data_IF_584675368081
#
_entry.id   IF_584675368081
#
_cell.length_a   1.000
_cell.length_b   1.000
_cell.length_c   1.000
_cell.angle_alpha   90.00
_cell.angle_beta   90.00
_cell.angle_gamma   90.00
#
_symmetry.space_group_name_H-M   'P 1'
#
loop_
_entity.id
_entity.type
_entity.pdbx_description
1 polymer ?
#
# COMPACT_ATOMS: atom_id res chain seq x y z
N UNK A 1 -12.59 -9.22 -19.88
CA UNK A 1 -14.23 -9.09 -19.24
C UNK A 1 -14.30 -7.37 -19.13
N UNK A 2 -15.97 -7.29 -19.47
CA UNK A 2 -15.87 -6.00 -19.64
C UNK A 2 -16.38 -5.53 -18.24
N UNK A 3 -15.57 -4.44 -17.71
CA UNK A 3 -15.77 -3.86 -16.40
C UNK A 3 -17.17 -2.89 -16.69
N UNK A 4 -18.40 -3.06 -15.89
CA UNK A 4 -19.45 -2.46 -15.77
C UNK A 4 -19.22 -1.18 -15.14
N UNK A 5 -19.31 -0.02 -15.08
CA UNK A 5 -19.43 1.24 -14.02
C UNK A 5 -21.05 1.43 -13.47
N UNK A 6 -21.39 1.67 -11.96
CA UNK A 6 -22.29 2.22 -11.68
C UNK A 6 -21.79 3.61 -11.22
N UNK A 7 -23.34 4.35 -11.05
CA UNK A 7 -23.27 5.65 -11.04
C UNK A 7 -23.81 5.76 -9.71
N UNK A 8 -22.84 6.30 -8.27
CA UNK A 8 -23.01 6.92 -7.08
C UNK A 8 -23.31 8.24 -7.31
N UNK A 9 -23.73 8.81 -6.23
CA UNK A 9 -24.02 10.88 -5.91
C UNK A 9 -23.71 10.76 -4.67
N UNK A 10 -22.46 11.58 -4.01
CA UNK A 10 -22.39 12.21 -2.96
C UNK A 10 -22.62 13.48 -2.51
N UNK A 11 -22.99 13.58 -1.41
CA UNK A 11 -22.65 15.47 -1.19
C UNK A 11 -21.34 15.82 -0.65
N UNK A 12 -20.86 16.10 -1.06
CA UNK A 12 -19.31 16.72 -0.14
C UNK A 12 -19.29 18.01 -0.02
N UNK A 13 -18.53 18.50 0.92
CA UNK A 13 -18.34 20.44 0.97
C UNK A 13 -17.18 20.96 -0.36
N UNK A 14 -18.15 21.99 -0.58
CA UNK A 14 -17.69 22.68 -1.48
C UNK A 14 -15.87 22.98 -1.62
N UNK A 15 -15.62 23.50 -0.32
CA UNK A 15 -14.15 23.55 -0.62
C UNK A 15 -13.53 22.14 -1.13
N UNK A 16 -13.89 21.09 -0.42
CA UNK A 16 -13.22 19.86 -0.44
C UNK A 16 -13.45 19.41 -1.96
N UNK A 17 -14.93 19.68 -2.89
CA UNK A 17 -14.88 19.63 -4.57
C UNK A 17 -14.14 20.56 -5.24
N UNK A 18 -14.08 22.01 -5.12
CA UNK A 18 -12.65 22.69 -5.80
C UNK A 18 -11.39 21.90 -5.43
N UNK A 19 -10.89 21.36 -4.47
CA UNK A 19 -9.53 20.97 -4.19
C UNK A 19 -9.22 19.59 -5.07
N UNK A 20 -10.71 18.97 -4.84
CA UNK A 20 -10.79 17.80 -5.94
C UNK A 20 -10.69 18.31 -7.43
N UNK A 21 -10.81 19.12 -8.08
CA UNK A 21 -10.81 19.46 -9.24
C UNK A 21 -9.70 20.61 -9.69
N UNK A 22 -8.99 21.11 -8.93
CA UNK A 22 -7.69 21.79 -9.00
C UNK A 22 -7.19 20.81 -9.12
N UNK A 23 -6.62 19.70 -8.24
CA UNK A 23 -5.98 18.65 -8.26
C UNK A 23 -6.09 17.53 -9.39
N UNK A 24 -7.45 17.40 -10.15
CA UNK A 24 -8.05 16.52 -11.34
C UNK A 24 -7.04 17.52 -13.03
N UNK A 25 -7.64 18.94 -12.35
CA UNK A 25 -6.73 19.59 -13.35
C UNK A 25 -5.18 19.60 -13.59
N UNK A 26 -4.58 19.80 -12.63
CA UNK A 26 -3.47 19.45 -12.21
C UNK A 26 -2.52 17.78 -12.62
N UNK A 27 -3.42 17.12 -12.60
CA UNK A 27 -3.02 15.60 -12.82
C UNK A 27 -4.07 15.29 -14.58
N UNK A 28 -4.28 16.39 -14.99
CA UNK A 28 -4.97 16.44 -16.83
C UNK A 28 -5.74 15.06 -16.51
N UNK A 29 -6.45 14.87 -15.39
CA UNK A 29 -7.35 13.87 -15.81
C UNK A 29 -9.17 14.76 -15.10
N UNK A 30 -10.21 13.59 -15.25
CA UNK A 30 -11.71 14.05 -14.86
C UNK A 30 -11.49 14.12 -13.49
N UNK A 31 -12.44 15.00 -12.43
CA UNK A 31 -13.02 15.08 -11.30
C UNK A 31 -13.12 13.22 -11.18
N UNK A 32 -14.16 12.44 -11.80
CA UNK A 32 -14.65 11.40 -11.90
C UNK A 32 -13.05 10.17 -11.68
N UNK A 33 -12.76 10.59 -12.66
CA UNK A 33 -11.23 9.36 -12.75
C UNK A 33 -10.44 9.93 -11.35
N UNK A 34 -10.14 11.10 -10.55
CA UNK A 34 -9.41 11.30 -9.52
C UNK A 34 -10.13 10.66 -8.19
N UNK A 35 -11.18 10.79 -8.41
CA UNK A 35 -12.22 10.54 -6.91
C UNK A 35 -12.68 8.76 -7.27
N UNK A 36 -12.73 8.07 -8.66
CA UNK A 36 -12.39 6.76 -8.79
C UNK A 36 -10.99 6.07 -8.31
N UNK A 37 -10.05 6.39 -8.30
CA UNK A 37 -8.83 6.10 -7.70
C UNK A 37 -8.22 6.53 -6.28
N UNK A 38 -8.85 7.39 -5.91
CA UNK A 38 -8.73 7.98 -4.16
C UNK A 38 -9.36 6.68 -3.34
N UNK A 39 -11.15 6.54 -4.59
CA UNK A 39 -11.65 5.30 -3.49
C UNK A 39 -11.07 4.01 -3.44
N UNK A 40 -10.70 3.75 -4.86
CA UNK A 40 -9.92 2.53 -4.72
C UNK A 40 -8.74 2.25 -4.21
N UNK A 41 -7.99 3.49 -4.14
CA UNK A 41 -6.69 3.27 -3.20
C UNK A 41 -7.19 3.50 -2.00
N UNK A 42 -8.67 3.78 -1.26
CA UNK A 42 -9.09 3.81 0.11
C UNK A 42 -9.29 1.89 0.32
N UNK A 43 -10.39 2.20 -0.92
CA UNK A 43 -10.78 0.67 -0.62
C UNK A 43 -9.08 -0.40 -0.30
N UNK A 44 -8.43 -0.66 -1.76
CA UNK A 44 -7.47 -1.64 -1.50
C UNK A 44 -6.17 -1.22 -0.23
N UNK A 45 -5.73 -0.29 0.07
CA UNK A 45 -4.52 -0.52 0.70
C UNK A 45 -5.02 0.63 1.86
N UNK A 46 -5.14 1.87 2.38
CA UNK A 46 -5.36 2.65 3.19
C UNK A 46 -6.30 2.76 4.31
N UNK A 47 -7.71 1.71 3.69
CA UNK A 47 -8.49 1.51 5.20
C UNK A 47 -7.98 0.62 6.12
N UNK A 48 -6.85 -0.27 5.49
CA UNK A 48 -6.05 -0.86 6.20
C UNK A 48 -4.87 -0.50 6.99
N UNK A 49 -3.81 0.47 6.17
CA UNK A 49 -2.90 1.29 6.80
C UNK A 49 -3.33 1.96 8.28
N UNK A 50 -4.24 2.50 8.12
CA UNK A 50 -4.65 3.53 9.59
C UNK A 50 -4.66 2.58 10.70
N UNK A 51 -5.71 1.53 9.95
CA UNK A 51 -5.62 0.03 11.54
C UNK A 51 -4.45 -0.63 11.69
N UNK A 52 -3.52 -0.43 10.75
CA UNK A 52 -2.36 -1.26 11.30
C UNK A 52 -1.35 -0.35 12.32
N UNK A 53 -1.57 0.72 12.06
CA UNK A 53 -0.74 2.00 12.40
C UNK A 53 0.24 2.57 11.80
N UNK A 54 -0.03 1.88 10.64
CA UNK A 54 0.90 2.35 9.37
C UNK A 54 1.08 4.56 9.17
N UNK A 55 1.76 4.76 9.25
CA UNK A 55 1.84 6.69 9.01
C UNK A 55 2.77 6.48 7.36
N UNK A 56 2.01 7.73 6.99
CA UNK A 56 3.09 8.32 5.88
C UNK A 56 4.26 8.82 6.50
N UNK A 57 5.70 7.99 5.84
CA UNK A 57 6.54 8.84 6.10
C UNK A 57 7.57 8.98 4.55
N UNK A 58 8.04 10.50 4.46
CA UNK A 58 9.36 10.69 3.87
C UNK A 58 10.15 9.42 3.33
N UNK A 59 10.05 9.16 1.87
CA UNK A 59 10.78 8.57 1.36
C UNK A 59 12.61 9.30 1.97
N UNK A 60 13.24 9.99 1.83
CA UNK A 60 14.54 10.85 2.47
C UNK A 60 14.38 10.75 3.51
N UNK A 61 13.45 10.85 4.52
CA UNK A 61 13.63 10.61 5.95
C UNK A 61 14.11 8.69 6.04
N UNK A 62 13.41 8.27 5.10
CA UNK A 62 13.40 6.71 5.30
C UNK A 62 15.41 6.20 5.04
N UNK A 63 15.50 7.10 4.03
CA UNK A 63 16.79 6.43 3.50
C UNK A 63 17.92 7.07 3.72
N UNK A 64 17.95 8.40 5.06
CA UNK A 64 18.49 9.02 5.51
C UNK A 64 19.02 7.73 6.95
N UNK A 65 17.62 7.67 7.66
CA UNK A 65 17.63 6.18 8.45
C UNK A 65 18.22 5.34 8.05
N UNK A 66 18.29 4.80 7.23
CA UNK A 66 18.73 3.36 7.10
C UNK A 66 20.40 3.19 6.59
N UNK A 67 21.10 4.66 6.01
CA UNK A 67 22.16 4.95 6.16
C UNK A 67 23.06 4.62 6.72
N UNK A 68 21.95 4.83 8.46
CA UNK A 68 23.08 4.71 9.68
C UNK A 68 22.70 2.98 10.18
N UNK A 69 22.59 2.22 9.49
CA UNK A 69 22.32 1.19 10.02
C UNK A 69 23.04 0.30 9.16
N UNK A 70 24.13 -0.83 9.74
CA UNK A 70 24.57 -1.87 8.98
C UNK A 70 23.72 -2.69 8.48
N UNK A 71 24.35 -3.53 7.03
CA UNK A 71 23.48 -4.69 6.95
C UNK A 71 22.80 -5.51 7.90
N UNK A 72 23.83 -6.22 9.25
CA UNK A 72 23.29 -6.72 9.88
C UNK A 72 22.15 -6.83 10.89
N UNK A 73 22.14 -5.59 10.86
CA UNK A 73 20.86 -4.56 12.06
C UNK A 73 20.04 -4.21 10.74
N UNK A 74 19.58 -3.99 9.94
CA UNK A 74 18.34 -4.11 8.93
C UNK A 74 18.22 -5.62 8.94
N UNK A 75 18.55 -6.50 8.36
CA UNK A 75 18.45 -7.75 8.61
C UNK A 75 17.65 -8.18 9.74
N UNK A 76 18.24 -8.21 11.13
CA UNK A 76 17.60 -8.62 12.12
C UNK A 76 16.10 -7.62 12.64
N UNK A 77 16.14 -5.63 12.38
CA UNK A 77 15.29 -4.85 12.64
C UNK A 77 13.94 -5.50 11.62
N UNK A 78 14.57 -6.23 10.24
CA UNK A 78 13.31 -6.45 9.34
C UNK A 78 13.34 -8.01 9.70
N UNK A 79 13.80 -8.85 10.45
CA UNK A 79 13.48 -10.00 11.22
C UNK A 79 12.58 -10.03 12.21
N UNK A 80 12.56 -9.12 13.23
CA UNK A 80 11.94 -8.74 14.24
C UNK A 80 10.55 -8.36 13.55
N UNK A 81 10.72 -7.33 13.13
CA UNK A 81 9.13 -6.63 12.56
C UNK A 81 8.27 -7.74 11.89
N UNK A 82 8.99 -8.19 11.05
CA UNK A 82 8.16 -9.69 10.44
C UNK A 82 7.20 -10.78 11.81
N UNK A 83 8.01 -11.16 12.83
CA UNK A 83 8.05 -12.00 13.62
C UNK A 83 7.11 -11.37 14.66
N UNK A 84 6.83 -9.84 15.11
CA UNK A 84 5.83 -8.90 15.70
C UNK A 84 5.18 -8.27 14.83
N UNK A 85 4.80 -7.53 14.26
CA UNK A 85 4.40 -6.74 14.11
C UNK A 85 3.77 -7.28 12.65
N UNK A 86 4.43 -7.63 11.89
CA UNK A 86 4.21 -8.71 10.81
C UNK A 86 3.13 -9.77 10.91
N UNK A 87 3.37 -10.47 11.52
CA UNK A 87 2.40 -11.25 12.47
C UNK A 87 1.04 -11.08 13.13
N UNK A 88 0.95 -9.43 13.99
CA UNK A 88 0.01 -9.16 14.40
C UNK A 88 -0.96 -8.45 13.46
N UNK A 89 -0.44 -8.00 12.11
CA UNK A 89 -1.38 -7.37 11.13
C UNK A 89 -1.93 -8.96 10.48
N UNK A 90 -1.73 -9.84 10.19
CA UNK A 90 -2.03 -11.08 9.18
C UNK A 90 -3.17 -11.24 10.17
N UNK A 91 -2.84 -11.57 11.84
CA UNK A 91 -4.11 -11.78 12.62
C UNK A 91 -5.43 -10.74 12.53
N UNK A 92 -4.51 -9.35 12.64
CA UNK A 92 -5.84 -8.18 12.84
C UNK A 92 -7.20 -8.90 11.28
N UNK A 93 -6.09 -8.92 10.31
CA UNK A 93 -7.17 -9.06 9.17
C UNK A 93 -7.57 -10.07 8.53
N UNK A 94 -7.32 -11.28 8.54
CA UNK A 94 -7.59 -12.57 8.45
C UNK A 94 -7.69 -13.24 9.76
N UNK A 95 -7.50 -12.51 10.95
CA UNK A 95 -7.90 -14.18 12.00
C UNK A 95 -7.77 -15.33 12.49
N UNK A 96 -6.14 -15.71 11.46
CA UNK A 96 -5.76 -16.63 11.22
C UNK A 96 -4.32 -16.65 10.63
N UNK A 97 -3.14 -17.48 11.26
CA UNK A 97 -1.77 -17.18 10.37
C UNK A 97 -2.11 -18.81 9.54
N UNK A 98 -1.72 -18.70 8.61
CA UNK A 98 -1.32 -19.86 7.36
C UNK A 98 -0.83 -19.44 6.23
N UNK A 99 -0.16 -19.77 5.80
CA UNK A 99 0.33 -19.81 4.72
C UNK A 99 -0.26 -18.92 3.64
N UNK A 100 -1.44 -19.15 3.11
CA UNK A 100 -2.18 -18.55 2.02
C UNK A 100 -2.32 -17.21 3.00
N UNK A 101 -3.09 -17.16 4.08
CA UNK A 101 -2.68 -15.33 5.10
C UNK A 101 -1.54 -14.70 4.53
N UNK A 102 -0.68 -15.54 4.90
CA UNK A 102 0.95 -14.50 4.38
C UNK A 102 0.99 -14.11 3.38
N UNK A 103 0.63 -15.17 1.97
CA UNK A 103 0.29 -14.86 0.51
C UNK A 103 -0.76 -13.57 0.45
N UNK A 104 -1.51 -13.61 0.77
CA UNK A 104 -2.83 -12.23 1.32
C UNK A 104 -2.39 -11.41 1.47
N UNK A 105 -1.72 -11.36 2.72
CA UNK A 105 -0.85 -10.18 3.17
C UNK A 105 -0.10 -9.34 2.01
N UNK A 106 0.51 -10.54 1.82
CA UNK A 106 2.23 -9.67 1.02
C UNK A 106 1.45 -9.00 -0.31
N UNK A 107 0.12 -9.69 -0.83
CA UNK A 107 -0.04 -9.31 -2.30
C UNK A 107 -1.04 -7.81 -1.67
N UNK A 108 -1.66 -7.71 -0.63
CA UNK A 108 -2.28 -6.39 0.13
C UNK A 108 -0.74 -5.41 0.49
N UNK A 109 -0.03 -5.59 0.92
CA UNK A 109 0.81 -5.25 1.41
C UNK A 109 1.66 -4.39 -0.25
N UNK A 110 2.00 -5.38 -0.91
CA UNK A 110 2.94 -4.98 -2.36
C UNK A 110 1.83 -3.75 -2.81
N UNK A 111 0.65 -4.03 -3.02
CA UNK A 111 -0.19 -3.27 -3.81
C UNK A 111 -0.40 -1.68 -3.13
N UNK A 112 0.70 -1.18 -2.17
CA UNK A 112 0.65 0.24 -1.74
C UNK A 112 1.71 0.85 -2.70
N UNK A 113 2.79 -0.11 -3.32
CA UNK A 113 3.80 1.03 -4.30
C UNK A 113 3.53 0.87 -5.76
N UNK A 114 4.00 1.70 -6.48
CA UNK A 114 3.85 2.30 -7.66
C UNK A 114 4.08 1.16 -8.79
N UNK A 115 4.89 0.13 -8.69
CA UNK A 115 5.57 -1.20 -9.15
C UNK A 115 5.13 -2.41 -8.12
N UNK A 116 4.69 -3.23 -8.27
CA UNK A 116 4.78 -4.92 -7.92
C UNK A 116 4.68 -5.75 -8.72
N UNK A 117 5.14 -6.75 -8.39
CA UNK A 117 4.49 -7.99 -9.38
C UNK A 117 4.77 -9.19 -8.34
N UNK A 118 3.41 -9.92 -8.11
CA UNK A 118 3.28 -11.48 -7.49
C UNK A 118 3.46 -12.54 -8.86
N UNK A 119 4.19 -13.36 -8.69
CA UNK A 119 4.09 -14.55 -9.65
C UNK A 119 4.54 -15.89 -8.98
N UNK A 120 3.60 -17.16 -9.68
CA UNK A 120 3.58 -18.23 -8.58
C UNK A 120 3.70 -19.47 -10.06
N UNK A 121 5.04 -19.58 -9.72
CA UNK A 121 5.30 -20.93 -11.05
C UNK A 121 4.88 -22.66 -10.83
N UNK A 122 3.85 -22.55 -9.44
CA UNK A 122 3.15 -24.11 -9.53
C UNK A 122 4.05 -24.24 -8.08
N UNK A 123 5.10 -23.98 -7.72
CA UNK A 123 5.75 -24.31 -6.49
C UNK A 123 6.65 -23.53 -5.79
N UNK A 124 6.34 -21.72 -6.42
CA UNK A 124 7.71 -20.64 -5.63
C UNK A 124 6.77 -19.63 -6.03
N UNK A 125 6.43 -18.46 -5.00
CA UNK A 125 5.92 -17.79 -4.98
C UNK A 125 6.70 -16.55 -5.38
N UNK A 126 7.34 -15.81 -5.84
CA UNK A 126 7.97 -14.20 -6.23
C UNK A 126 7.34 -13.07 -6.03
N UNK A 127 8.05 -12.23 -5.44
CA UNK A 127 7.25 -10.51 -5.50
C UNK A 127 8.61 -9.97 -5.46
N UNK A 128 8.17 -8.92 -6.54
CA UNK A 128 8.93 -7.76 -7.06
C UNK A 128 8.29 -6.68 -6.65
N UNK A 129 9.06 -5.89 -5.80
CA UNK A 129 8.68 -4.43 -5.34
C UNK A 129 9.23 -3.05 -5.50
N UNK A 130 9.14 -2.10 -6.52
CA UNK A 130 9.73 -1.33 -5.87
C UNK A 130 9.55 -0.33 -5.36
N UNK A 131 10.53 0.45 -3.89
CA UNK A 131 9.95 0.87 -2.99
C UNK A 131 11.11 2.14 -3.07
N UNK A 132 12.28 2.10 -3.61
CA UNK A 132 12.71 3.25 -3.78
C UNK A 132 13.23 3.72 -2.83
N UNK A 133 13.38 3.54 -1.55
CA UNK A 133 14.24 3.64 -0.13
C UNK A 133 15.75 2.40 0.06
N UNK A 134 15.71 1.82 -1.11
CA UNK A 134 17.25 1.00 -0.69
C UNK A 134 18.77 2.01 -1.10
N UNK A 135 19.31 1.56 -0.62
CA UNK A 135 21.02 2.23 -0.69
C UNK A 135 21.26 1.61 -2.43
N UNK A 136 21.79 2.57 -3.32
CA UNK A 136 22.79 2.06 -4.13
C UNK A 136 23.89 2.08 -3.70
#
# INVERSE_FOLDING_TARGET
MRITTDTVSFRIDSILRANLEEEAKKNRTSLNTLVSQILSRYADWWRYAGRLGLIPVSKDLLRDAFKLLEKPELEELGRRFAETSGREHILYLYQQLSFGTILQFLDLWSSHFDAYEHRYDGKMHFYTVHHDVNLN
#
